data_IF_140589695746
#
_entry.id   IF_140589695746
#
_cell.length_a   1.000
_cell.length_b   1.000
_cell.length_c   1.000
_cell.angle_alpha   90.00
_cell.angle_beta   90.00
_cell.angle_gamma   90.00
#
_symmetry.space_group_name_H-M   'P 1'
#
loop_
_entity.id
_entity.type
_entity.pdbx_description
1 polymer ?
#
# COMPACT_ATOMS: atom_id res chain seq x y z
N UNK A 1 2.46 -40.01 31.60
CA UNK A 1 1.57 -40.72 31.43
C UNK A 1 1.19 -40.92 30.14
N UNK A 2 1.34 -41.72 28.81
CA UNK A 2 0.34 -43.33 28.86
C UNK A 2 0.48 -43.96 29.35
N UNK A 3 -0.38 -45.20 29.26
CA UNK A 3 -0.25 -46.34 30.14
C UNK A 3 0.33 -47.64 29.63
N UNK A 4 0.92 -48.39 29.80
CA UNK A 4 0.09 -50.15 29.59
C UNK A 4 2.02 -50.69 29.57
N UNK A 5 2.59 -51.26 30.22
CA UNK A 5 2.54 -53.02 30.08
C UNK A 5 2.96 -53.17 31.70
N UNK A 6 2.13 -54.25 32.14
CA UNK A 6 2.19 -54.68 33.49
C UNK A 6 2.91 -55.49 34.23
N UNK A 7 3.65 -55.39 35.46
CA UNK A 7 4.89 -56.25 35.63
C UNK A 7 3.79 -57.41 36.26
N UNK A 8 4.25 -58.60 35.62
CA UNK A 8 3.78 -59.67 36.42
C UNK A 8 4.33 -60.83 36.79
N UNK A 9 5.30 -61.10 37.93
CA UNK A 9 6.39 -61.92 38.23
C UNK A 9 5.68 -63.10 37.60
N UNK A 10 6.88 -63.85 37.04
CA UNK A 10 7.41 -65.20 36.55
C UNK A 10 8.11 -64.99 35.51
N UNK A 11 9.50 -65.09 36.05
CA UNK A 11 10.69 -65.99 35.22
C UNK A 11 11.99 -65.21 35.52
N UNK A 12 12.22 -65.64 37.09
CA UNK A 12 13.41 -65.32 37.69
C UNK A 12 14.37 -66.90 37.89
N UNK A 13 14.65 -67.43 36.61
CA UNK A 13 14.80 -69.03 36.07
C UNK A 13 15.65 -69.13 35.32
N UNK A 14 16.01 -67.94 34.18
CA UNK A 14 17.33 -68.01 33.30
C UNK A 14 18.17 -67.47 33.65
N UNK A 15 18.47 -66.50 34.44
CA UNK A 15 19.58 -65.72 34.78
C UNK A 15 21.19 -66.71 35.23
N UNK A 16 21.40 -67.69 35.03
CA UNK A 16 22.35 -69.06 35.15
C UNK A 16 22.72 -69.66 33.70
N UNK A 17 23.00 -68.71 32.49
CA UNK A 17 24.18 -68.83 31.81
C UNK A 17 24.95 -67.57 31.67
N UNK A 18 24.85 -66.27 32.26
CA UNK A 18 26.34 -65.75 32.27
C UNK A 18 27.63 -66.27 31.25
N UNK A 19 27.32 -65.86 30.13
CA UNK A 19 28.56 -66.08 29.48
C UNK A 19 29.54 -64.74 30.26
N UNK A 20 30.84 -65.11 30.80
CA UNK A 20 31.71 -64.24 30.59
C UNK A 20 32.39 -63.01 29.43
N UNK A 21 31.30 -62.18 29.34
CA UNK A 21 31.73 -61.41 28.38
C UNK A 21 32.90 -60.47 29.12
N UNK A 22 34.00 -61.26 28.70
CA UNK A 22 35.41 -60.88 28.79
C UNK A 22 35.32 -59.17 28.85
N UNK A 23 35.84 -57.96 29.74
CA UNK A 23 35.72 -56.69 29.48
C UNK A 23 36.83 -56.54 28.36
N UNK A 24 36.28 -56.13 27.06
CA UNK A 24 37.33 -56.02 25.87
C UNK A 24 38.03 -54.86 26.38
N UNK A 25 39.08 -55.15 26.59
CA UNK A 25 40.43 -54.76 26.88
C UNK A 25 40.09 -53.13 26.54
N UNK A 26 39.97 -52.59 27.70
CA UNK A 26 39.81 -50.89 27.78
C UNK A 26 41.22 -50.29 27.18
N UNK A 27 41.44 -50.42 25.48
CA UNK A 27 42.55 -49.95 24.90
C UNK A 27 42.78 -48.27 25.47
N UNK A 28 44.17 -48.23 25.88
CA UNK A 28 44.49 -46.85 26.52
C UNK A 28 44.40 -46.19 25.65
N UNK A 29 42.80 -45.52 25.70
CA UNK A 29 41.98 -44.09 24.60
C UNK A 29 43.22 -42.99 25.11
N UNK A 30 43.71 -42.71 25.78
CA UNK A 30 44.49 -41.96 26.06
C UNK A 30 46.24 -41.72 25.27
N UNK A 31 46.60 -42.46 24.70
CA UNK A 31 47.25 -42.77 23.82
C UNK A 31 46.70 -42.16 21.97
N UNK A 32 45.74 -42.20 22.14
CA UNK A 32 44.53 -41.88 20.76
C UNK A 32 44.34 -40.88 20.48
N UNK A 33 43.56 -40.33 21.82
CA UNK A 33 42.36 -39.52 21.61
C UNK A 33 43.30 -38.51 21.71
N UNK A 34 43.16 -36.91 21.44
CA UNK A 34 43.59 -35.40 21.40
C UNK A 34 42.74 -34.72 22.65
N UNK A 35 43.29 -35.38 23.93
CA UNK A 35 43.10 -34.97 25.25
C UNK A 35 42.82 -33.42 25.90
N UNK A 36 43.84 -32.65 24.90
CA UNK A 36 43.42 -31.84 24.55
C UNK A 36 42.26 -30.84 24.02
N UNK A 37 41.76 -31.53 23.25
CA UNK A 37 40.34 -31.31 22.47
C UNK A 37 38.91 -32.22 22.64
N UNK A 38 38.80 -33.08 23.88
CA UNK A 38 38.35 -34.22 24.39
C UNK A 38 38.70 -34.83 25.17
N UNK A 39 37.52 -36.09 25.31
CA UNK A 39 37.52 -37.02 26.60
C UNK A 39 37.33 -38.16 26.22
N UNK A 40 38.45 -39.46 27.24
CA UNK A 40 37.70 -40.66 26.27
C UNK A 40 36.39 -40.97 26.92
N UNK A 41 35.34 -41.64 26.40
CA UNK A 41 34.41 -42.30 26.81
C UNK A 41 34.85 -44.14 27.14
N UNK A 42 33.87 -44.19 28.56
CA UNK A 42 34.18 -45.71 28.51
C UNK A 42 34.11 -47.02 28.06
N UNK A 43 33.32 -46.97 27.10
CA UNK A 43 33.34 -47.98 25.62
C UNK A 43 34.56 -47.74 24.91
N UNK A 44 36.11 -46.87 25.38
CA UNK A 44 36.47 -46.80 24.50
C UNK A 44 36.79 -45.72 23.59
N UNK A 45 35.99 -45.13 22.79
CA UNK A 45 35.68 -44.13 22.24
C UNK A 45 36.08 -42.70 22.51
N UNK A 46 36.66 -41.83 21.92
CA UNK A 46 36.78 -40.63 21.60
C UNK A 46 35.72 -39.40 21.51
N UNK A 47 35.23 -38.74 22.67
CA UNK A 47 34.41 -37.69 22.80
C UNK A 47 34.99 -36.60 22.11
N UNK A 48 34.60 -35.57 21.79
CA UNK A 48 35.35 -34.42 21.18
C UNK A 48 34.54 -33.15 21.68
N UNK A 49 35.86 -32.31 22.26
CA UNK A 49 34.86 -31.04 22.83
C UNK A 49 34.34 -30.14 21.63
N UNK A 50 33.71 -29.31 21.75
CA UNK A 50 32.28 -28.36 20.81
C UNK A 50 33.46 -27.60 20.08
N UNK A 51 33.35 -27.77 18.61
CA UNK A 51 34.21 -27.78 17.54
C UNK A 51 35.30 -28.11 16.98
N UNK A 52 35.35 -29.37 17.94
CA UNK A 52 36.48 -30.92 17.28
C UNK A 52 35.38 -31.85 16.86
N UNK A 53 36.33 -32.49 15.98
CA UNK A 53 35.83 -34.06 15.27
C UNK A 53 37.14 -34.45 14.66
N UNK A 54 36.36 -35.78 14.34
CA UNK A 54 37.60 -36.90 13.94
C UNK A 54 37.29 -38.06 14.78
N UNK A 55 37.90 -39.31 14.68
CA UNK A 55 37.89 -40.72 15.50
C UNK A 55 38.68 -40.19 16.86
N UNK A 56 40.08 -39.14 16.97
CA UNK A 56 40.93 -38.98 17.71
C UNK A 56 40.52 -37.10 18.16
N UNK A 57 39.73 -36.90 17.82
CA UNK A 57 39.35 -34.86 17.89
C UNK A 57 40.40 -34.23 17.75
N UNK A 58 40.94 -34.71 16.27
CA UNK A 58 42.51 -34.09 16.17
C UNK A 58 42.09 -32.57 14.78
N UNK A 59 41.07 -32.73 14.50
CA UNK A 59 40.14 -31.95 13.60
C UNK A 59 39.62 -31.15 13.96
N UNK A 60 39.83 -29.86 13.79
CA UNK A 60 38.28 -28.46 13.95
C UNK A 60 37.38 -28.65 13.02
N UNK A 61 36.43 -28.44 13.50
CA UNK A 61 35.11 -28.36 12.87
C UNK A 61 35.23 -27.00 11.90
N UNK A 62 34.65 -26.97 11.21
CA UNK A 62 34.82 -25.86 10.00
C UNK A 62 33.42 -24.84 10.37
N UNK A 63 33.92 -23.42 10.23
CA UNK A 63 32.46 -23.19 10.07
C UNK A 63 31.36 -23.01 9.00
N UNK A 64 29.80 -23.22 9.70
CA UNK A 64 29.28 -24.28 9.13
C UNK A 64 28.63 -23.35 8.23
N UNK A 65 28.86 -23.93 6.67
CA UNK A 65 28.51 -23.47 5.22
C UNK A 65 29.85 -23.05 4.50
N UNK A 66 31.13 -23.64 5.12
CA UNK A 66 32.58 -23.32 4.15
C UNK A 66 32.53 -24.47 3.74
N UNK A 67 32.62 -23.63 2.31
CA UNK A 67 32.72 -24.99 1.10
C UNK A 67 34.47 -25.18 0.58
N UNK A 68 35.18 -23.59 0.21
CA UNK A 68 36.19 -24.01 -0.34
C UNK A 68 37.45 -23.34 0.78
N UNK A 69 37.32 -23.97 2.01
CA UNK A 69 38.29 -23.67 2.81
C UNK A 69 38.75 -24.97 3.54
N UNK A 70 39.81 -24.32 4.77
CA UNK A 70 40.42 -25.30 5.93
C UNK A 70 40.17 -24.44 7.18
N UNK A 71 40.23 -24.52 8.59
CA UNK A 71 40.11 -24.11 9.53
C UNK A 71 41.67 -24.70 10.39
N UNK A 72 41.86 -24.04 11.49
CA UNK A 72 43.83 -24.36 12.58
C UNK A 72 42.92 -24.15 13.81
N UNK A 73 41.62 -23.51 13.98
CA UNK A 73 40.74 -23.56 15.23
C UNK A 73 39.36 -23.71 14.75
N UNK A 74 38.36 -24.03 15.94
CA UNK A 74 37.01 -24.48 15.39
C UNK A 74 36.12 -23.19 15.01
N UNK A 75 35.34 -23.37 13.63
CA UNK A 75 34.66 -22.31 13.32
C UNK A 75 35.81 -21.02 12.66
N UNK A 76 36.24 -21.65 12.08
CA UNK A 76 37.07 -21.20 10.68
C UNK A 76 37.15 -21.38 9.35
N UNK A 77 36.72 -20.35 8.34
CA UNK A 77 36.85 -21.00 6.92
C UNK A 77 37.89 -20.03 6.72
N UNK A 78 39.37 -20.97 6.52
CA UNK A 78 40.26 -20.47 5.92
C UNK A 78 40.18 -20.96 4.36
N UNK A 79 40.29 -20.19 3.48
CA UNK A 79 39.62 -20.18 2.30
C UNK A 79 41.19 -20.99 1.04
N UNK A 80 40.83 -21.62 0.40
CA UNK A 80 41.82 -21.91 -0.66
C UNK A 80 41.95 -21.18 -1.42
N UNK A 81 43.21 -21.22 -2.39
CA UNK A 81 43.55 -19.79 -3.34
C UNK A 81 42.62 -20.05 -4.28
N UNK A 82 42.03 -18.79 -4.67
CA UNK A 82 40.98 -18.75 -5.96
C UNK A 82 39.36 -18.88 -5.16
N UNK A 83 39.70 -18.56 -4.02
CA UNK A 83 38.45 -18.34 -3.29
C UNK A 83 38.69 -17.18 -1.83
N UNK A 84 36.84 -16.96 -1.65
CA UNK A 84 37.31 -15.46 -1.09
C UNK A 84 35.88 -15.48 -0.20
N UNK A 85 35.08 -14.67 0.81
CA UNK A 85 34.17 -14.58 1.30
C UNK A 85 34.24 -15.28 2.80
N UNK A 86 33.34 -15.07 3.45
CA UNK A 86 33.46 -15.37 5.31
C UNK A 86 33.13 -16.94 4.78
N UNK A 87 32.46 -17.23 3.73
CA UNK A 87 32.37 -18.98 4.12
C UNK A 87 33.19 -19.44 2.64
N UNK A 88 33.73 -18.75 1.86
CA UNK A 88 35.09 -18.98 0.57
C UNK A 88 33.90 -19.86 -0.42
N UNK A 89 32.92 -19.52 -0.72
CA UNK A 89 31.76 -19.70 -1.29
C UNK A 89 31.87 -18.55 -2.96
N UNK A 90 32.51 -17.53 -2.82
CA UNK A 90 32.83 -16.33 -4.01
C UNK A 90 34.16 -16.91 -4.46
N UNK A 91 34.35 -16.39 -5.89
CA UNK A 91 35.18 -17.15 -6.44
C UNK A 91 35.94 -15.79 -6.57
N UNK A 92 37.36 -15.41 -6.42
CA UNK A 92 38.53 -14.61 -6.65
C UNK A 92 38.84 -14.18 -8.25
N UNK A 93 38.66 -15.15 -8.92
CA UNK A 93 38.86 -14.84 -10.41
C UNK A 93 37.41 -14.70 -11.32
N UNK A 94 36.57 -14.55 -10.81
CA UNK A 94 35.36 -14.09 -11.61
C UNK A 94 35.27 -13.11 -12.47
N UNK A 95 36.08 -12.36 -12.57
CA UNK A 95 36.14 -11.01 -13.98
C UNK A 95 37.25 -11.91 -14.95
N UNK A 96 37.93 -13.05 -14.69
CA UNK A 96 38.14 -13.91 -15.58
C UNK A 96 38.00 -14.84 -16.23
N UNK A 97 37.49 -15.85 -15.08
CA UNK A 97 36.73 -16.68 -15.56
C UNK A 97 35.49 -16.77 -16.15
N UNK A 98 34.56 -16.10 -15.34
CA UNK A 98 33.35 -16.02 -15.88
C UNK A 98 32.59 -14.78 -16.34
N UNK A 99 34.03 -13.61 -16.40
CA UNK A 99 33.21 -12.67 -17.51
C UNK A 99 32.04 -11.85 -17.00
N UNK A 100 31.68 -11.65 -15.58
CA UNK A 100 30.13 -11.25 -15.66
C UNK A 100 29.44 -10.23 -16.22
N UNK A 101 30.44 -9.15 -16.82
CA UNK A 101 29.91 -8.06 -17.32
C UNK A 101 29.56 -8.08 -18.61
N UNK A 102 28.42 -7.83 -19.46
CA UNK A 102 27.75 -7.64 -20.59
C UNK A 102 27.95 -6.61 -21.55
N UNK A 103 27.88 -6.47 -22.43
CA UNK A 103 27.72 -5.82 -23.56
C UNK A 103 29.03 -4.42 -23.23
N UNK A 104 30.14 -5.01 -22.97
CA UNK A 104 31.55 -4.50 -23.04
C UNK A 104 31.62 -3.75 -21.62
N UNK A 105 30.91 -4.21 -20.71
CA UNK A 105 31.45 -3.82 -19.79
C UNK A 105 32.53 -4.27 -19.07
N UNK A 106 33.51 -3.16 -18.19
CA UNK A 106 34.21 -3.53 -17.68
C UNK A 106 34.00 -4.31 -16.40
N UNK A 107 34.63 -5.52 -15.80
CA UNK A 107 34.84 -6.03 -14.44
C UNK A 107 35.85 -5.84 -13.56
N UNK A 108 35.46 -5.00 -12.35
CA UNK A 108 36.23 -4.81 -11.55
C UNK A 108 36.26 -5.84 -10.36
N UNK A 109 36.98 -5.98 -9.76
CA UNK A 109 37.12 -6.82 -8.34
C UNK A 109 36.98 -6.03 -7.15
N UNK A 110 36.53 -6.46 -6.27
CA UNK A 110 36.57 -5.31 -5.24
C UNK A 110 37.35 -5.95 -4.02
N UNK A 111 37.54 -6.95 -3.56
CA UNK A 111 38.00 -7.97 -2.83
C UNK A 111 36.98 -8.78 -1.88
N UNK A 112 37.61 -9.71 -1.55
CA UNK A 112 36.16 -10.52 -1.12
C UNK A 112 35.33 -11.38 -1.33
N UNK A 113 35.43 -11.77 -2.78
CA UNK A 113 34.55 -12.16 -3.72
C UNK A 113 33.67 -11.34 -4.30
N UNK A 114 33.40 -10.05 -4.06
CA UNK A 114 32.48 -9.46 -5.07
C UNK A 114 33.00 -8.26 -6.10
N UNK A 115 32.18 -8.64 -7.27
CA UNK A 115 32.79 -7.40 -8.44
C UNK A 115 31.39 -7.03 -8.43
N UNK A 116 31.94 -5.48 -9.47
CA UNK A 116 30.79 -4.51 -10.26
C UNK A 116 31.38 -5.27 -11.07
N UNK A 117 30.78 -4.20 -12.85
CA UNK A 117 31.10 -3.85 -13.60
C UNK A 117 30.49 -2.13 -13.99
N UNK A 118 31.78 -1.76 -15.13
CA UNK A 118 31.95 -0.69 -14.91
C UNK A 118 30.78 -0.43 -16.54
N UNK A 119 30.10 0.14 -16.36
CA UNK A 119 29.29 -0.06 -17.67
C UNK A 119 29.21 1.25 -18.82
N UNK A 120 29.54 0.50 -20.22
CA UNK A 120 29.99 1.80 -21.17
C UNK A 120 28.62 2.69 -21.25
N UNK A 121 28.61 4.09 -21.82
CA UNK A 121 27.29 4.82 -22.19
C UNK A 121 26.46 4.24 -22.65
N UNK A 122 25.38 4.50 -22.00
CA UNK A 122 23.78 3.42 -22.84
C UNK A 122 23.69 2.35 -22.34
N UNK A 123 25.10 1.87 -20.87
CA UNK A 123 24.23 0.69 -20.31
C UNK A 123 24.49 0.47 -19.07
N UNK A 124 23.08 -0.10 -18.45
CA UNK A 124 23.15 0.05 -16.99
C UNK A 124 22.84 -1.65 -16.42
N UNK A 125 22.46 -1.37 -15.21
CA UNK A 125 22.82 -2.88 -14.32
C UNK A 125 23.89 -3.13 -13.88
N UNK A 126 23.71 -3.92 -12.85
CA UNK A 126 24.51 -4.86 -11.58
C UNK A 126 25.71 -5.61 -13.27
N UNK A 127 25.51 -6.18 -14.20
CA UNK A 127 26.01 -6.66 -15.13
C UNK A 127 26.10 -5.97 -16.59
N UNK A 128 25.43 -4.61 -16.35
CA UNK A 128 25.72 -4.08 -17.70
C UNK A 128 24.78 -4.22 -18.44
N UNK A 129 23.70 -5.54 -18.49
CA UNK A 129 22.51 -6.41 -18.88
C UNK A 129 21.85 -5.11 -19.45
N UNK A 130 21.16 -4.30 -19.19
CA UNK A 130 20.10 -3.23 -19.46
C UNK A 130 20.67 -2.20 -20.43
N UNK A 131 20.21 -1.81 -21.74
CA UNK A 131 20.30 -0.41 -22.44
C UNK A 131 19.32 0.64 -21.89
N UNK A 132 20.38 1.81 -21.66
CA UNK A 132 19.98 2.65 -21.03
C UNK A 132 18.59 3.42 -22.22
N UNK A 133 17.22 3.57 -21.70
CA UNK A 133 16.74 4.05 -22.36
C UNK A 133 16.33 5.68 -22.35
N UNK A 134 15.00 6.35 -23.00
CA UNK A 134 15.16 7.94 -23.36
C UNK A 134 14.76 8.41 -22.27
N UNK A 135 14.65 7.73 -21.22
CA UNK A 135 14.42 8.50 -19.52
C UNK A 135 15.90 8.57 -19.07
N UNK A 136 16.73 7.85 -18.83
CA UNK A 136 17.85 8.01 -18.38
C UNK A 136 19.44 8.65 -19.59
N UNK A 137 19.01 9.03 -20.47
CA UNK A 137 20.16 9.23 -21.26
C UNK A 137 20.09 11.12 -21.79
N UNK A 138 19.44 11.57 -21.95
CA UNK A 138 19.23 13.22 -21.99
C UNK A 138 18.02 14.26 -20.93
N UNK A 139 17.55 13.80 -19.92
CA UNK A 139 16.18 14.26 -19.61
C UNK A 139 15.27 13.86 -19.72
N UNK A 140 13.90 13.68 -18.84
CA UNK A 140 12.75 12.50 -18.87
C UNK A 140 12.10 13.33 -20.36
N UNK A 141 11.87 12.30 -21.38
CA UNK A 141 10.58 12.98 -22.60
C UNK A 141 9.85 13.59 -22.16
N UNK A 142 9.35 13.30 -20.63
CA UNK A 142 7.51 13.95 -20.34
C UNK A 142 7.88 15.13 -19.45
N UNK A 143 6.73 15.81 -20.32
CA UNK A 143 6.69 16.81 -20.12
C UNK A 143 5.67 17.34 -18.65
N UNK A 144 6.17 18.47 -17.85
CA UNK A 144 4.76 18.75 -17.03
C UNK A 144 5.09 17.96 -15.67
N UNK A 145 6.36 17.75 -15.78
CA UNK A 145 6.91 16.75 -14.52
C UNK A 145 6.51 15.24 -14.31
N UNK A 146 5.84 14.92 -15.45
CA UNK A 146 5.40 13.47 -15.69
C UNK A 146 6.71 12.22 -15.35
N UNK A 147 6.18 11.65 -15.19
CA UNK A 147 7.62 10.66 -14.39
C UNK A 147 7.50 9.29 -15.55
N UNK A 148 8.70 9.38 -16.06
CA UNK A 148 9.23 8.45 -17.55
C UNK A 148 9.70 7.16 -16.68
N UNK A 149 9.24 6.03 -17.43
CA UNK A 149 9.26 4.76 -17.53
C UNK A 149 9.86 3.87 -18.66
N UNK A 150 11.00 3.82 -18.67
CA UNK A 150 11.57 2.74 -20.00
C UNK A 150 10.54 1.17 -20.06
N UNK A 151 10.23 0.89 -21.04
CA UNK A 151 9.70 -0.31 -21.14
C UNK A 151 10.55 -0.95 -21.09
N UNK A 152 10.77 -2.28 -20.25
CA UNK A 152 11.30 -3.29 -19.74
C UNK A 152 12.64 -3.86 -21.21
N UNK A 153 13.72 -2.99 -21.26
CA UNK A 153 14.53 -3.66 -21.78
C UNK A 153 14.76 -3.49 -23.36
N UNK A 154 14.00 -2.41 -24.30
CA UNK A 154 14.36 -2.05 -25.72
C UNK A 154 13.88 -0.82 -25.99
N UNK A 155 14.81 -0.24 -25.82
CA UNK A 155 15.43 1.54 -25.72
C UNK A 155 14.62 1.72 -26.58
N UNK A 156 13.76 2.06 -27.49
CA UNK A 156 12.67 2.90 -28.08
C UNK A 156 11.51 3.13 -27.12
N UNK A 157 11.05 2.45 -26.74
CA UNK A 157 9.30 2.49 -26.11
C UNK A 157 9.94 3.21 -24.40
N UNK A 158 9.07 4.40 -24.32
CA UNK A 158 8.68 5.03 -22.72
C UNK A 158 7.60 4.99 -22.58
N UNK A 159 7.21 5.17 -21.50
CA UNK A 159 5.83 5.69 -20.86
C UNK A 159 5.66 6.59 -20.39
N UNK A 160 4.88 7.92 -20.20
CA UNK A 160 4.92 8.48 -18.97
C UNK A 160 3.82 8.84 -18.64
N UNK A 161 4.27 8.67 -17.32
CA UNK A 161 2.64 9.07 -15.81
C UNK A 161 2.62 10.11 -15.77
N UNK A 162 1.60 11.03 -16.08
CA UNK A 162 1.36 12.23 -15.78
C UNK A 162 0.79 12.66 -14.81
N UNK A 163 1.12 13.48 -14.14
CA UNK A 163 0.79 14.16 -12.69
C UNK A 163 -1.11 14.85 -12.99
N UNK A 164 -1.83 14.99 -12.47
CA UNK A 164 -2.93 15.55 -12.23
C UNK A 164 -3.00 16.20 -12.66
N UNK A 165 -3.99 16.93 -13.89
CA UNK A 165 -4.24 17.87 -14.52
C UNK A 165 -3.76 18.22 -15.90
N UNK A 166 -2.84 16.72 -16.62
CA UNK A 166 -2.36 16.67 -17.54
C UNK A 166 -2.29 15.56 -18.29
N UNK A 167 -2.46 15.00 -19.72
CA UNK A 167 -2.96 14.00 -20.32
C UNK A 167 -2.15 14.24 -21.63
N UNK A 168 -1.94 13.17 -22.40
CA UNK A 168 -1.11 12.81 -23.63
C UNK A 168 0.14 11.60 -23.34
N UNK A 169 0.74 11.47 -24.55
CA UNK A 169 1.67 10.52 -24.75
C UNK A 169 2.85 10.69 -23.62
N UNK A 170 3.17 12.40 -23.88
CA UNK A 170 4.18 12.80 -23.30
C UNK A 170 4.14 13.86 -21.92
N UNK A 171 2.63 13.74 -21.30
CA UNK A 171 1.87 14.77 -20.67
C UNK A 171 1.74 16.37 -20.85
N UNK A 172 1.93 16.65 -22.44
CA UNK A 172 2.14 17.82 -22.81
C UNK A 172 0.55 18.59 -22.66
N UNK A 173 -0.26 17.97 -22.91
CA UNK A 173 -1.73 18.54 -22.79
C UNK A 173 -2.59 19.38 -21.03
N UNK A 174 -2.48 20.66 -21.21
CA UNK A 174 -3.33 20.39 -20.04
C UNK A 174 -4.50 20.14 -20.30
N UNK A 175 -5.32 19.42 -19.29
CA UNK A 175 -6.73 18.74 -19.07
C UNK A 175 -7.50 20.34 -18.75
N UNK A 176 -8.40 20.65 -19.95
CA UNK A 176 -9.72 21.59 -19.76
C UNK A 176 -10.55 21.29 -18.86
N UNK A 177 -10.61 22.10 -17.49
CA UNK A 177 -11.09 21.47 -16.31
C UNK A 177 -12.62 22.66 -16.74
N UNK A 178 -12.85 23.40 -17.98
CA UNK A 178 -13.76 23.98 -17.95
C UNK A 178 -14.84 23.42 -19.05
N UNK A 179 -14.33 22.17 -19.19
CA UNK A 179 -15.26 21.36 -20.66
C UNK A 179 -16.43 20.89 -20.20
N UNK A 180 -17.03 20.64 -18.69
CA UNK A 180 -18.31 20.30 -17.85
C UNK A 180 -19.34 21.43 -17.53
N UNK A 181 -18.29 23.00 -18.11
CA UNK A 181 -19.45 23.80 -18.17
C UNK A 181 -19.71 24.13 -16.29
N UNK A 182 -18.86 24.47 -14.89
CA UNK A 182 -18.65 24.66 -13.89
C UNK A 182 -19.38 25.57 -13.54
N UNK A 183 -19.14 26.89 -14.14
CA UNK A 183 -19.49 28.00 -14.01
C UNK A 183 -21.12 28.60 -14.26
N UNK A 184 -21.62 28.55 -13.09
CA UNK A 184 -23.48 29.61 -13.40
C UNK A 184 -23.12 30.81 -13.78
N UNK A 185 -24.66 31.24 -14.13
CA UNK A 185 -25.07 32.81 -14.35
C UNK A 185 -24.41 33.41 -15.40
N UNK A 186 -23.77 32.76 -16.57
CA UNK A 186 -23.37 33.38 -17.67
C UNK A 186 -21.75 33.79 -17.35
N UNK A 187 -21.19 32.95 -15.96
CA UNK A 187 -19.90 33.33 -15.94
C UNK A 187 -18.68 32.59 -16.45
N UNK A 188 -17.82 33.05 -16.52
CA UNK A 188 -16.82 32.70 -17.82
C UNK A 188 -15.45 31.72 -16.80
N UNK A 189 -15.64 30.96 -17.44
CA UNK A 189 -14.59 29.95 -16.87
C UNK A 189 -13.35 29.96 -17.69
N UNK A 190 -12.22 29.86 -16.24
CA UNK A 190 -11.26 30.01 -16.46
C UNK A 190 -10.31 28.66 -16.69
N UNK A 191 -9.41 28.25 -17.63
CA UNK A 191 -9.10 26.38 -16.98
C UNK A 191 -7.60 26.55 -16.31
N UNK A 192 -6.97 25.88 -15.67
CA UNK A 192 -5.86 25.82 -14.54
C UNK A 192 -5.65 24.60 -14.58
N UNK A 193 -4.50 24.12 -13.61
CA UNK A 193 -3.87 22.82 -13.78
C UNK A 193 -4.71 22.01 -12.81
N UNK A 194 -5.59 21.10 -13.15
CA UNK A 194 -6.13 20.21 -12.06
C UNK A 194 -7.15 20.90 -11.37
N UNK A 195 -7.54 22.71 -11.89
CA UNK A 195 -8.71 23.35 -11.18
C UNK A 195 -9.52 24.12 -12.68
N UNK A 196 -10.59 25.13 -11.60
CA UNK A 196 -11.32 25.82 -12.87
C UNK A 196 -11.41 26.93 -11.96
N UNK A 197 -11.47 28.08 -12.26
CA UNK A 197 -11.51 29.45 -11.69
C UNK A 197 -12.85 29.90 -12.63
N UNK A 198 -13.82 30.85 -11.57
CA UNK A 198 -15.29 31.06 -12.14
C UNK A 198 -14.90 32.63 -12.46
N UNK A 199 -14.58 33.21 -13.26
CA UNK A 199 -15.43 35.03 -13.13
C UNK A 199 -16.69 35.40 -13.28
N UNK A 200 -17.17 35.72 -12.12
CA UNK A 200 -18.57 35.38 -11.64
C UNK A 200 -19.01 37.09 -12.39
N UNK A 201 -20.11 37.18 -13.16
CA UNK A 201 -20.70 38.26 -13.53
C UNK A 201 -20.88 39.69 -11.85
N UNK A 202 -20.99 40.75 -11.95
CA UNK A 202 -21.64 41.44 -10.79
C UNK A 202 -23.37 41.22 -10.55
N UNK A 203 -22.95 41.05 -9.45
CA UNK A 203 -23.84 40.67 -8.50
C UNK A 203 -24.42 39.34 -8.30
N UNK A 204 -23.46 38.53 -9.01
CA UNK A 204 -22.53 36.83 -8.26
C UNK A 204 -21.22 36.73 -7.82
N UNK A 205 -21.43 35.81 -6.88
CA UNK A 205 -20.35 35.23 -5.92
C UNK A 205 -20.28 34.30 -5.92
N UNK A 206 -19.16 33.43 -5.12
CA UNK A 206 -18.91 32.00 -4.75
C UNK A 206 -18.07 30.95 -6.19
N UNK A 207 -17.09 30.13 -5.68
CA UNK A 207 -16.90 29.18 -6.45
C UNK A 207 -17.37 28.91 -8.03
N UNK A 208 -18.59 29.02 -7.81
CA UNK A 208 -19.35 28.10 -9.42
C UNK A 208 -19.98 29.82 -9.57
N UNK A 209 -19.82 30.90 -9.16
CA UNK A 209 -21.07 32.21 -9.27
C UNK A 209 -22.23 31.70 -8.93
N UNK A 210 -22.78 30.78 -8.28
CA UNK A 210 -24.23 30.16 -7.86
C UNK A 210 -24.80 31.50 -6.66
N UNK A 211 -24.05 32.05 -6.22
CA UNK A 211 -24.55 32.72 -5.09
C UNK A 211 -25.00 34.46 -5.57
N UNK A 212 -26.19 34.64 -5.55
CA UNK A 212 -26.72 35.90 -5.64
C UNK A 212 -25.82 36.62 -4.58
N UNK A 213 -25.61 37.90 -4.70
CA UNK A 213 -25.62 38.88 -3.50
C UNK A 213 -26.41 39.71 -3.29
N UNK A 214 -26.49 39.62 -1.65
CA UNK A 214 -27.74 40.07 -1.35
C UNK A 214 -27.71 41.97 -1.50
N UNK A 215 -28.64 42.66 -2.20
CA UNK A 215 -28.19 43.81 -2.43
C UNK A 215 -29.07 44.54 -1.45
N UNK A 216 -29.87 44.05 -0.65
CA UNK A 216 -30.68 44.84 0.30
C UNK A 216 -29.70 44.55 1.76
N UNK A 217 -28.64 43.94 1.90
CA UNK A 217 -27.40 43.98 3.05
C UNK A 217 -27.11 45.08 3.50
N UNK A 218 -27.37 46.35 2.74
CA UNK A 218 -26.94 47.54 2.69
C UNK A 218 -27.90 48.57 3.55
N UNK A 219 -29.26 48.12 3.61
CA UNK A 219 -30.22 48.44 3.96
C UNK A 219 -30.98 49.98 2.98
N UNK A 220 -30.46 49.98 1.76
CA UNK A 220 -31.21 50.60 0.75
C UNK A 220 -32.64 51.49 0.81
N UNK A 221 -33.55 50.72 1.38
CA UNK A 221 -34.83 51.08 1.28
C UNK A 221 -35.14 52.11 2.68
N UNK A 222 -35.85 52.94 2.52
CA UNK A 222 -36.07 54.53 3.82
C UNK A 222 -37.43 53.97 4.09
N UNK A 223 -37.84 54.69 5.13
CA UNK A 223 -38.93 54.87 5.96
C UNK A 223 -40.12 53.45 7.06
N UNK A 224 -38.69 52.50 6.07
CA UNK A 224 -39.59 50.89 6.89
C UNK A 224 -39.59 50.20 5.67
N UNK A 225 -39.53 50.30 4.70
CA UNK A 225 -40.21 50.19 3.48
C UNK A 225 -39.33 48.40 3.11
N UNK A 226 -39.76 47.46 3.12
CA UNK A 226 -39.41 46.05 3.01
C UNK A 226 -38.63 45.52 1.31
N UNK A 227 -37.58 45.78 1.37
CA UNK A 227 -36.50 45.65 0.31
C UNK A 227 -36.80 44.03 -0.19
N UNK A 228 -36.56 44.11 -1.37
CA UNK A 228 -36.65 42.97 -2.14
C UNK A 228 -35.04 42.44 -3.50
N UNK A 229 -34.33 42.20 -2.55
CA UNK A 229 -33.35 41.44 -3.76
C UNK A 229 -33.36 41.60 -4.94
N UNK A 230 -32.50 41.68 -5.98
CA UNK A 230 -32.11 41.18 -7.14
C UNK A 230 -30.61 40.92 -7.87
N UNK A 231 -30.50 40.68 -8.85
CA UNK A 231 -29.22 40.28 -9.45
C UNK A 231 -28.24 42.03 -9.55
N UNK A 232 -27.40 42.40 -9.08
CA UNK A 232 -26.85 43.59 -8.74
C UNK A 232 -27.51 45.09 -8.89
N UNK A 233 -29.01 44.98 -8.08
CA UNK A 233 -29.71 46.05 -7.92
C UNK A 233 -30.62 45.06 -6.54
N UNK A 234 -31.81 46.32 -6.83
CA UNK A 234 -32.79 46.27 -5.58
C UNK A 234 -33.95 46.19 -5.57
N UNK A 235 -34.91 45.96 -5.72
CA UNK A 235 -36.44 46.55 -5.27
C UNK A 235 -36.62 47.10 -4.25
N UNK A 236 -37.52 48.30 -3.58
CA UNK A 236 -37.70 49.07 -2.88
C UNK A 236 -39.79 48.80 -2.43
N UNK A 237 -40.18 48.41 -1.44
CA UNK A 237 -42.09 47.72 -1.77
C UNK A 237 -42.22 49.23 -0.70
N UNK A 238 -42.08 50.44 -1.04
CA UNK A 238 -42.75 51.78 -0.63
C UNK A 238 -43.88 51.67 -0.08
N UNK A 239 -44.21 51.90 1.36
CA UNK A 239 -45.48 52.82 1.93
C UNK A 239 -46.71 53.31 0.97
N UNK A 240 -47.93 53.09 1.25
CA UNK A 240 -48.42 54.28 0.48
C UNK A 240 -48.25 55.92 0.80
N UNK A 241 -47.83 56.83 0.31
CA UNK A 241 -47.78 57.66 -0.21
C UNK A 241 -46.33 58.41 -0.15
N UNK A 242 -45.40 56.77 -0.56
CA UNK A 242 -43.99 57.08 -1.06
C UNK A 242 -43.59 56.92 -2.24
N UNK A 243 -42.21 57.11 -2.87
CA UNK A 243 -41.80 57.31 -4.23
C UNK A 243 -40.51 56.66 -4.62
N UNK A 244 -40.05 56.59 -5.48
CA UNK A 244 -38.53 56.58 -5.63
C UNK A 244 -37.90 55.18 -5.71
N UNK A 245 -36.58 55.01 -6.08
CA UNK A 245 -35.71 53.78 -5.88
C UNK A 245 -35.20 53.28 -3.83
N UNK A 246 -35.58 54.17 -3.48
CA UNK A 246 -35.39 54.00 -2.03
C UNK A 246 -36.65 54.12 -0.98
N UNK A 247 -37.61 54.70 -1.60
CA UNK A 247 -38.59 55.59 -1.22
C UNK A 247 -38.53 56.74 -0.44
N UNK A 248 -37.42 57.58 -0.82
CA UNK A 248 -37.12 58.76 -0.51
C UNK A 248 -38.43 59.93 -0.48
N UNK A 249 -38.84 59.96 -2.03
CA UNK A 249 -39.98 60.76 -2.23
C UNK A 249 -41.39 60.56 -1.64
N UNK A 250 -41.85 61.86 -0.86
CA UNK A 250 -43.05 61.89 -0.58
C UNK A 250 -44.01 62.32 -1.74
N UNK A 251 -44.92 61.35 -2.26
CA UNK A 251 -46.15 60.95 -2.98
C UNK A 251 -46.91 62.22 -2.63
N UNK A 252 -47.53 62.88 -3.20
CA UNK A 252 -49.14 63.31 -2.81
C UNK A 252 -49.93 63.17 -2.90
N UNK A 253 -51.04 63.04 -1.97
CA UNK A 253 -52.18 62.10 -1.42
C UNK A 253 -52.63 62.19 -2.91
N UNK A 254 -53.26 61.59 -3.74
CA UNK A 254 -54.26 61.44 -5.09
C UNK A 254 -55.47 62.01 -3.91
N UNK A 255 -55.37 63.48 -5.12
CA UNK A 255 -56.70 64.04 -4.61
C UNK A 255 -57.88 63.01 -4.74
N UNK A 256 -58.98 63.09 -4.32
CA UNK A 256 -60.05 62.45 -4.77
C UNK A 256 -60.88 62.80 -6.18
N UNK A 257 -60.24 62.23 -7.14
CA UNK A 257 -60.42 62.55 -8.42
C UNK A 257 -62.53 62.10 -8.43
N UNK A 258 -63.01 63.69 -8.84
CA UNK A 258 -64.49 64.09 -9.67
C UNK A 258 -63.77 62.50 -10.49
N UNK A 259 -65.54 62.01 -9.99
CA UNK A 259 -65.73 61.18 -11.01
C UNK A 259 -66.08 61.75 -12.43
N UNK A 260 -64.97 61.78 -13.35
CA UNK A 260 -65.71 61.87 -14.66
C UNK A 260 -65.96 60.48 -15.37
N UNK A 261 -66.99 60.11 -15.59
CA UNK A 261 -67.82 59.69 -16.97
C UNK A 261 -67.23 59.27 -17.97
N UNK A 262 -65.83 58.09 -18.12
CA UNK A 262 -65.72 58.15 -20.01
C UNK A 262 -67.01 57.22 -20.42
N UNK A 263 -67.57 57.23 -21.39
CA UNK A 263 -68.30 56.52 -21.75
C UNK A 263 -67.94 55.11 -22.50
N UNK A 264 -67.91 54.01 -22.58
CA UNK A 264 -68.70 53.14 -23.36
C UNK A 264 -68.66 52.97 -24.35
N UNK A 265 -67.70 52.45 -25.76
CA UNK A 265 -67.99 52.44 -26.49
C UNK A 265 -66.99 52.13 -27.49
N UNK A 266 -67.11 51.11 -28.61
CA UNK A 266 -67.86 50.00 -29.12
C UNK A 266 -66.51 48.70 -29.86
N UNK A 267 -66.92 47.61 -29.59
CA UNK A 267 -66.91 46.05 -29.80
C UNK A 267 -66.49 46.56 -31.38
N UNK A 268 -65.39 46.24 -31.49
CA UNK A 268 -65.28 46.12 -33.13
C UNK A 268 -64.49 44.67 -33.03
N UNK A 269 -65.44 43.59 -33.78
CA UNK A 269 -64.43 42.58 -34.24
C UNK A 269 -64.21 42.77 -35.54
N UNK A 270 -62.74 42.51 -35.61
CA UNK A 270 -61.59 42.26 -36.51
C UNK A 270 -61.55 40.72 -36.79
N UNK A 271 -61.95 40.17 -38.21
CA UNK A 271 -61.78 38.81 -38.48
C UNK A 271 -60.93 38.61 -39.84
N UNK A 272 -60.07 37.51 -39.67
CA UNK A 272 -59.21 36.66 -40.84
C UNK A 272 -58.22 37.36 -41.22
N UNK A 273 -56.93 36.27 -41.69
CA UNK A 273 -57.03 35.09 -42.17
C UNK A 273 -56.36 33.79 -41.86
N UNK A 274 -56.57 32.68 -41.76
CA UNK A 274 -56.23 31.37 -41.97
C UNK A 274 -55.31 31.28 -43.16
N UNK A 275 -53.57 30.80 -43.10
CA UNK A 275 -53.03 30.41 -44.17
C UNK A 275 -51.71 29.47 -43.29
N UNK A 276 -51.59 28.64 -43.68
CA UNK A 276 -50.73 27.43 -43.39
C UNK A 276 -49.07 28.09 -43.61
N UNK A 277 -48.07 27.10 -43.30
CA UNK A 277 -48.53 25.76 -42.89
C UNK A 277 -47.31 25.51 -41.46
N UNK A 278 -47.46 24.31 -40.86
CA UNK A 278 -46.80 23.51 -40.06
C UNK A 278 -45.89 23.33 -39.85
N UNK A 279 -44.90 23.29 -39.18
CA UNK A 279 -43.32 22.75 -38.80
C UNK A 279 -43.63 21.93 -37.54
N UNK A 280 -43.65 20.98 -37.74
CA UNK A 280 -43.79 19.67 -36.52
C UNK A 280 -42.44 19.74 -36.06
N UNK A 281 -42.21 20.48 -34.59
CA UNK A 281 -41.51 20.09 -33.72
C UNK A 281 -41.71 19.17 -32.32
N UNK A 282 -40.72 18.39 -33.11
CA UNK A 282 -41.28 17.02 -32.52
C UNK A 282 -40.77 17.47 -31.16
N UNK A 283 -42.00 17.12 -30.23
CA UNK A 283 -41.83 17.15 -28.64
C UNK A 283 -41.22 16.26 -28.14
N UNK A 284 -40.03 16.65 -27.85
CA UNK A 284 -38.95 15.68 -27.07
C UNK A 284 -39.28 15.81 -25.61
N UNK A 285 -39.95 14.37 -25.38
CA UNK A 285 -40.66 14.44 -23.94
C UNK A 285 -39.39 14.36 -22.94
N UNK A 286 -39.49 15.26 -21.83
CA UNK A 286 -38.75 15.05 -20.49
C UNK A 286 -38.34 13.64 -20.18
N UNK A 287 -37.35 13.18 -20.54
CA UNK A 287 -36.94 11.84 -19.77
C UNK A 287 -36.60 12.16 -18.69
N UNK A 288 -37.86 11.58 -17.68
CA UNK A 288 -36.88 11.72 -16.50
C UNK A 288 -37.00 10.31 -16.14
N UNK A 289 -35.03 10.40 -16.16
CA UNK A 289 -34.71 8.79 -15.57
C UNK A 289 -34.28 8.74 -14.33
N UNK A 290 -35.72 7.98 -13.96
CA UNK A 290 -35.58 7.82 -12.34
C UNK A 290 -34.26 6.52 -12.52
N UNK A 291 -33.24 7.09 -11.17
CA UNK A 291 -31.85 6.10 -11.02
C UNK A 291 -32.43 4.71 -10.68
N UNK A 292 -33.75 4.39 -10.87
CA UNK A 292 -34.05 2.97 -10.48
C UNK A 292 -34.30 2.12 -11.70
N UNK A 293 -34.03 3.09 -12.69
CA UNK A 293 -34.27 1.97 -14.05
C UNK A 293 -32.22 2.21 -14.85
N UNK A 294 -31.22 2.29 -14.04
CA UNK A 294 -30.22 1.59 -14.46
C UNK A 294 -29.30 0.15 -14.41
N UNK A 295 -30.21 -0.04 -12.73
CA UNK A 295 -29.91 -1.40 -12.71
C UNK A 295 -30.94 -2.55 -13.07
N UNK A 296 -31.53 -2.25 -13.85
CA UNK A 296 -32.63 -3.21 -14.63
C UNK A 296 -31.88 -3.82 -16.36
N UNK A 297 -30.39 -3.32 -16.62
CA UNK A 297 -29.80 -4.25 -17.70
C UNK A 297 -28.07 -4.68 -17.06
N UNK A 298 -28.01 -5.57 -16.19
CA UNK A 298 -26.79 -5.97 -15.78
C UNK A 298 -27.29 -7.57 -14.79
N UNK A 299 -28.65 -7.52 -15.39
CA UNK A 299 -29.15 -9.21 -14.82
C UNK A 299 -29.87 -9.91 -15.95
N UNK A 300 -28.85 -10.05 -17.36
CA UNK A 300 -29.43 -11.06 -18.44
C UNK A 300 -28.03 -11.96 -18.64
N UNK A 301 -27.55 -12.62 -17.72
CA UNK A 301 -26.46 -13.51 -17.65
C UNK A 301 -26.06 -14.26 -16.55
N UNK A 302 -26.60 -14.63 -15.67
CA UNK A 302 -26.29 -16.03 -14.41
C UNK A 302 -27.04 -16.45 -14.81
N UNK A 303 -27.12 -17.89 -15.58
CA UNK A 303 -28.35 -19.05 -15.94
C UNK A 303 -28.22 -19.84 -14.34
N UNK A 304 -29.27 -20.37 -14.22
CA UNK A 304 -29.65 -21.27 -13.05
C UNK A 304 -28.06 -22.31 -13.02
N UNK A 305 -27.01 -22.57 -13.57
CA UNK A 305 -26.18 -23.52 -13.36
C UNK A 305 -25.15 -22.39 -12.49
N UNK A 306 -25.24 -21.27 -12.71
CA UNK A 306 -24.07 -20.56 -12.39
C UNK A 306 -24.03 -20.09 -10.86
N UNK A 307 -25.88 -19.49 -10.58
CA UNK A 307 -26.32 -19.53 -9.31
C UNK A 307 -25.78 -20.97 -8.17
N UNK A 308 -25.93 -22.30 -8.94
CA UNK A 308 -25.78 -23.40 -8.22
C UNK A 308 -24.30 -23.71 -7.65
N UNK A 309 -23.42 -22.85 -9.24
CA UNK A 309 -22.19 -23.48 -8.45
C UNK A 309 -21.67 -22.07 -7.60
N UNK A 310 -22.07 -20.95 -7.51
CA UNK A 310 -21.95 -19.91 -6.42
C UNK A 310 -22.44 -20.63 -5.08
N UNK A 311 -23.41 -21.02 -5.04
CA UNK A 311 -23.73 -21.61 -3.52
C UNK A 311 -22.79 -23.05 -3.63
N UNK A 312 -22.22 -23.26 -4.21
CA UNK A 312 -21.85 -25.45 -4.00
C UNK A 312 -20.43 -24.69 -3.68
N UNK A 313 -19.59 -23.47 -4.35
CA UNK A 313 -18.46 -23.31 -4.08
C UNK A 313 -18.24 -22.60 -2.74
N UNK A 314 -19.41 -21.98 -2.33
CA UNK A 314 -19.63 -20.68 -1.06
C UNK A 314 -19.76 -22.18 0.15
N UNK A 315 -20.05 -23.38 -0.02
CA UNK A 315 -20.71 -24.57 0.95
C UNK A 315 -19.43 -25.22 0.75
N UNK A 316 -18.66 -25.36 0.02
CA UNK A 316 -17.09 -26.42 0.08
C UNK A 316 -16.61 -25.36 0.78
N UNK A 317 -16.27 -23.51 0.44
CA UNK A 317 -15.31 -23.31 1.22
C UNK A 317 -15.52 -22.89 2.27
N UNK A 318 -16.69 -22.95 2.89
CA UNK A 318 -16.88 -22.74 4.48
C UNK A 318 -17.12 -24.20 5.13
N UNK A 319 -17.32 -25.26 4.34
CA UNK A 319 -17.20 -26.68 5.01
C UNK A 319 -15.58 -26.92 5.03
N UNK A 320 -14.50 -26.62 3.97
CA UNK A 320 -12.90 -26.60 4.50
C UNK A 320 -12.48 -25.48 5.75
N UNK A 321 -13.00 -24.32 5.44
CA UNK A 321 -12.61 -23.34 6.27
C UNK A 321 -13.07 -24.04 7.89
N UNK A 322 -14.42 -24.60 8.12
CA UNK A 322 -15.10 -25.49 9.75
C UNK A 322 -13.86 -26.57 9.60
N UNK A 323 -13.77 -27.64 8.99
CA UNK A 323 -12.64 -28.63 8.63
C UNK A 323 -11.15 -27.95 9.41
N UNK A 324 -10.53 -27.48 9.04
CA UNK A 324 -9.36 -26.83 8.87
C UNK A 324 -9.50 -25.95 10.32
N UNK A 325 -10.92 -25.36 10.86
CA UNK A 325 -10.67 -24.98 11.96
C UNK A 325 -10.92 -26.37 13.12
N UNK A 326 -11.80 -26.99 13.00
CA UNK A 326 -12.11 -28.38 13.28
C UNK A 326 -10.90 -29.42 14.21
N UNK A 327 -9.76 -29.55 12.83
CA UNK A 327 -8.82 -29.66 12.91
C UNK A 327 -7.23 -28.83 13.84
N UNK A 328 -7.29 -28.21 13.87
CA UNK A 328 -6.50 -27.22 14.57
C UNK A 328 -7.23 -27.17 16.06
N UNK A 329 -8.61 -27.13 16.39
CA UNK A 329 -8.89 -27.21 17.54
C UNK A 329 -8.10 -28.92 17.97
N UNK A 330 -8.72 -29.63 17.59
CA UNK A 330 -8.48 -31.37 17.74
C UNK A 330 -7.16 -31.51 17.83
N UNK A 331 -6.02 -30.64 16.89
CA UNK A 331 -4.42 -30.93 16.90
C UNK A 331 -4.15 -29.91 18.52
N UNK A 332 -4.87 -28.88 18.73
CA UNK A 332 -4.47 -28.18 20.28
C UNK A 332 -5.04 -28.71 21.48
N UNK A 333 -6.14 -29.50 21.16
CA UNK A 333 -6.13 -30.40 22.63
C UNK A 333 -6.12 -31.67 22.60
N UNK A 334 -5.20 -32.14 21.98
CA UNK A 334 -4.45 -33.35 21.57
C UNK A 334 -2.58 -32.84 22.02
N UNK A 335 -2.53 -31.67 21.90
CA UNK A 335 -0.97 -31.55 22.35
C UNK A 335 0.05 -31.63 21.37
N UNK A 336 -0.42 -31.56 20.45
CA UNK A 336 0.62 -31.77 19.42
C UNK A 336 0.99 -30.28 18.95
N UNK A 337 2.66 -30.12 19.37
CA UNK A 337 3.30 -28.33 18.37
C UNK A 337 3.82 -29.61 17.13
N UNK A 338 3.72 -28.68 15.98
CA UNK A 338 4.26 -28.85 14.73
C UNK A 338 6.05 -29.36 15.19
N UNK A 339 6.73 -29.77 14.29
CA UNK A 339 8.51 -30.03 14.22
C UNK A 339 8.76 -28.55 13.36
N UNK A 340 8.92 -28.20 14.53
CA UNK A 340 10.97 -27.12 14.30
C UNK A 340 11.35 -26.98 15.22
N UNK A 341 13.00 -26.70 14.52
CA UNK A 341 14.48 -27.24 15.35
C UNK A 341 14.49 -27.68 16.50
N UNK A 342 15.52 -28.42 16.77
CA UNK A 342 15.94 -29.55 17.47
C UNK A 342 16.83 -27.50 18.39
N UNK A 343 16.41 -27.74 19.85
CA UNK A 343 17.70 -27.31 20.89
C UNK A 343 18.83 -27.64 20.93
N UNK A 344 20.05 -27.03 21.03
CA UNK A 344 21.22 -27.48 21.36
C UNK A 344 21.23 -27.15 23.21
N UNK A 345 21.47 -28.39 23.80
CA UNK A 345 21.54 -27.81 25.36
C UNK A 345 22.72 -26.93 25.44
N UNK A 346 22.72 -26.42 26.53
CA UNK A 346 23.41 -25.13 26.70
C UNK A 346 23.33 -25.73 28.83
N UNK A 347 24.58 -25.20 29.15
CA UNK A 347 24.72 -25.87 30.39
C UNK A 347 24.22 -25.73 31.85
N UNK A 348 24.12 -26.76 32.43
CA UNK A 348 23.46 -26.53 33.55
C UNK A 348 24.31 -25.73 34.49
N UNK A 349 24.55 -25.21 35.32
CA UNK A 349 24.90 -24.67 37.00
C UNK A 349 24.04 -23.99 37.57
N UNK A 350 23.91 -24.74 38.65
CA UNK A 350 23.32 -24.14 39.96
C UNK A 350 21.82 -23.66 40.16
N UNK A 351 21.36 -24.78 41.82
CA UNK A 351 19.75 -24.69 41.86
C UNK A 351 18.99 -23.44 42.81
N UNK A 352 17.96 -23.40 43.00
CA UNK A 352 17.20 -23.03 44.16
C UNK A 352 15.59 -22.83 43.95
N UNK A 353 15.18 -23.93 44.88
CA UNK A 353 14.24 -23.73 45.80
C UNK A 353 12.85 -22.45 44.97
N UNK A 354 12.05 -23.01 44.88
CA UNK A 354 10.36 -22.96 45.73
C UNK A 354 10.20 -21.48 45.59
N UNK A 355 8.79 -21.58 44.96
CA UNK A 355 7.27 -20.77 45.36
C UNK A 355 7.90 -19.20 45.13
N UNK A 356 7.24 -18.50 44.05
CA UNK A 356 5.97 -17.45 44.49
C UNK A 356 5.24 -17.03 43.23
N UNK A 357 4.34 -17.04 42.42
CA UNK A 357 3.28 -16.06 41.78
C UNK A 357 3.72 -14.55 41.63
N UNK A 358 3.68 -14.47 40.00
CA UNK A 358 3.85 -13.02 39.67
C UNK A 358 2.57 -12.43 39.43
N UNK A 359 1.75 -11.69 40.15
CA UNK A 359 0.59 -11.06 39.76
C UNK A 359 0.71 -9.79 38.90
N UNK A 360 -0.25 -9.94 37.89
CA UNK A 360 0.32 -8.36 36.88
C UNK A 360 -0.41 -7.55 37.64
N UNK A 361 0.16 -6.06 37.62
CA UNK A 361 0.02 -4.51 38.12
C UNK A 361 0.59 -3.57 36.77
N UNK A 362 -0.55 -2.92 36.02
CA UNK A 362 -0.49 -1.84 35.23
C UNK A 362 -0.38 -0.86 35.99
N UNK A 363 0.62 -0.03 35.29
CA UNK A 363 0.26 1.47 35.86
C UNK A 363 0.14 2.53 34.54
N UNK A 364 0.05 3.75 34.78
CA UNK A 364 -0.30 4.83 33.51
C UNK A 364 0.39 5.85 33.32
N UNK A 365 0.11 6.87 32.30
CA UNK A 365 0.77 8.04 31.43
C UNK A 365 0.57 9.39 32.31
N UNK A 366 1.45 10.08 32.07
CA UNK A 366 1.10 11.69 32.39
C UNK A 366 2.27 12.25 32.58
N UNK A 367 3.08 12.74 31.45
CA UNK A 367 3.29 14.63 30.76
C UNK A 367 4.96 15.20 32.40
N UNK A 368 5.32 15.83 31.70
CA UNK A 368 6.08 16.64 30.25
C UNK A 368 7.26 17.68 30.74
N UNK A 369 8.07 17.77 29.79
CA UNK A 369 9.25 18.61 29.77
C UNK A 369 9.81 18.95 28.17
N UNK A 370 9.67 20.00 27.60
CA UNK A 370 10.16 20.36 26.94
C UNK A 370 11.71 21.20 26.52
N UNK A 371 12.26 21.73 25.50
CA UNK A 371 12.96 20.99 24.11
C UNK A 371 14.93 21.77 24.66
N UNK A 372 14.98 21.07 23.70
CA UNK A 372 16.69 21.55 22.87
C UNK A 372 17.63 20.95 22.63
N UNK A 373 17.70 20.81 21.50
CA UNK A 373 19.15 19.69 20.10
C UNK A 373 18.15 19.20 19.56
N UNK A 374 19.11 19.03 18.10
CA UNK A 374 18.73 18.70 17.35
C UNK A 374 19.11 17.33 16.31
N UNK A 375 17.86 17.44 15.60
CA UNK A 375 17.72 15.37 14.97
C UNK A 375 18.67 15.43 13.83
N UNK A 376 19.46 13.88 14.21
CA UNK A 376 20.35 13.45 13.28
C UNK A 376 19.26 12.28 12.55
N UNK A 377 19.78 12.20 11.35
CA UNK A 377 18.77 11.41 10.79
C UNK A 377 19.16 9.64 9.98
N UNK A 378 17.92 8.80 10.46
CA UNK A 378 17.94 7.60 9.78
C UNK A 378 17.49 6.67 10.51
N UNK A 379 16.30 6.49 11.88
CA UNK A 379 15.83 5.48 12.14
C UNK A 379 14.13 5.76 11.67
N UNK A 380 13.70 4.65 10.44
CA UNK A 380 12.22 4.56 10.85
C UNK A 380 11.75 3.69 11.64
N UNK A 381 10.98 3.99 12.74
CA UNK A 381 9.90 3.31 13.20
C UNK A 381 8.94 2.94 12.37
N UNK A 382 8.53 1.93 12.18
CA UNK A 382 7.55 0.74 12.20
C UNK A 382 6.13 0.81 13.10
N UNK A 383 5.13 1.44 12.20
CA UNK A 383 3.69 1.56 13.10
C UNK A 383 3.15 0.16 13.89
#
# INVERSE_FOLDING_TARGET
MPSGCRCLHLVCLLCILGAPVQPAQADDCSLHCDLAHGCCAPDGSCRCDPGWEGLHCERCVRMPGCQHGTCHQPWQCICHTGWAGKFCDKDEHICTTQTPCRNGGQCVYDGGGEYHCVCPPGFHGHDCERKAGPCEQAGSPCRNGGQCQDDQGFALNFTCRCLAGFMGARCEVNVDDCLMRPCANGATCLDGINRFSCLCPEGFAGRFCTINLDDCASRPCQRGARCRDRVHDFDCLCPSGYGGKTCELILPAPNPATTVDMPLGPTSAVVAPATGPVPRSVGAGLLRISVKEVVRRQEAGLGAASLVAVVVFGALTAALVLSTMLLTLRAWRRGVCPPGPCCFPAPHYAPARQDQECQVSMLPAGLPLSPDLPPEPGKTTAL
#
